data_IF_970572753511
#
_entry.id   IF_970572753511
#
_cell.length_a   1.000
_cell.length_b   1.000
_cell.length_c   1.000
_cell.angle_alpha   90.00
_cell.angle_beta   90.00
_cell.angle_gamma   90.00
#
_symmetry.space_group_name_H-M   'P 1'
#
loop_
_entity.id
_entity.type
_entity.pdbx_description
1 polymer ?
#
# COMPACT_ATOMS: atom_id res chain seq x y z
N UNK A 1 26.19 14.53 31.19
CA UNK A 1 25.29 14.15 32.43
C UNK A 1 24.57 15.02 31.97
N UNK A 2 22.80 15.04 32.09
CA UNK A 2 22.25 15.71 32.33
C UNK A 2 21.40 15.53 34.04
N UNK A 3 21.45 16.81 34.87
CA UNK A 3 21.53 16.40 36.27
C UNK A 3 19.77 15.58 36.20
N UNK A 4 19.86 15.11 37.41
CA UNK A 4 18.02 14.45 37.42
C UNK A 4 17.76 15.13 37.73
N UNK A 5 16.75 15.53 36.85
CA UNK A 5 15.63 16.63 36.88
C UNK A 5 14.10 15.70 36.78
N UNK A 6 13.60 16.11 37.92
CA UNK A 6 12.01 14.99 38.23
C UNK A 6 11.10 15.90 37.57
N UNK A 7 10.86 16.31 36.46
CA UNK A 7 9.95 16.82 35.86
C UNK A 7 9.59 16.32 34.80
N UNK A 8 8.05 15.26 35.60
CA UNK A 8 7.11 14.00 34.61
C UNK A 8 6.79 15.66 33.94
N UNK A 9 5.71 15.54 32.81
CA UNK A 9 5.18 16.35 32.14
C UNK A 9 3.47 15.32 32.49
N UNK A 10 3.86 14.35 33.12
CA UNK A 10 2.45 13.40 33.48
C UNK A 10 2.07 14.43 34.98
N UNK A 11 2.83 14.83 35.52
CA UNK A 11 2.29 16.09 36.71
C UNK A 11 1.67 16.88 36.59
N UNK A 12 2.16 17.49 35.07
CA UNK A 12 1.49 19.38 34.51
C UNK A 12 0.26 19.47 34.48
N UNK A 13 -0.22 20.12 34.29
CA UNK A 13 -1.48 20.46 33.60
C UNK A 13 -1.15 21.30 32.59
N UNK A 14 -2.11 21.29 31.85
CA UNK A 14 -2.10 21.91 30.31
C UNK A 14 -1.23 23.16 30.24
N UNK A 15 -1.43 24.20 31.04
CA UNK A 15 -0.73 25.40 30.84
C UNK A 15 0.55 25.52 31.09
N UNK A 16 1.11 24.46 32.01
CA UNK A 16 2.41 23.94 32.18
C UNK A 16 2.91 23.24 31.23
N UNK A 17 2.34 22.27 31.00
CA UNK A 17 2.89 21.31 29.20
C UNK A 17 2.83 22.62 28.13
N UNK A 18 2.05 23.39 28.14
CA UNK A 18 2.16 24.01 26.89
C UNK A 18 3.59 25.02 26.94
N UNK A 19 3.80 25.60 28.15
CA UNK A 19 4.31 26.63 28.78
C UNK A 19 5.91 25.71 27.98
N UNK A 20 5.73 24.25 28.78
CA UNK A 20 7.34 23.62 28.65
C UNK A 20 7.48 23.57 27.19
N UNK A 21 6.25 22.84 26.19
CA UNK A 21 6.36 22.96 24.52
C UNK A 21 6.73 23.90 24.25
N UNK A 22 6.49 25.73 24.63
CA UNK A 22 7.14 26.75 23.92
C UNK A 22 8.46 26.75 24.08
N UNK A 23 8.86 26.71 25.14
CA UNK A 23 10.37 26.35 25.48
C UNK A 23 11.33 25.56 24.53
N UNK A 24 10.76 24.13 24.60
CA UNK A 24 11.41 23.23 23.79
C UNK A 24 11.44 23.27 22.27
N UNK A 25 10.07 23.97 22.04
CA UNK A 25 9.69 24.48 20.38
C UNK A 25 10.95 25.19 20.08
N UNK A 26 11.06 26.57 20.83
CA UNK A 26 12.12 27.72 20.55
C UNK A 26 13.53 26.89 20.41
N UNK A 27 13.98 26.19 22.00
CA UNK A 27 15.13 25.58 21.59
C UNK A 27 15.74 24.57 20.35
N UNK A 28 14.70 23.73 20.02
CA UNK A 28 14.63 22.88 19.05
C UNK A 28 15.12 23.57 17.43
N UNK A 29 14.05 24.66 17.17
CA UNK A 29 13.50 25.42 16.16
C UNK A 29 15.28 25.94 15.96
N UNK A 30 15.91 26.16 16.78
CA UNK A 30 17.26 26.54 16.64
C UNK A 30 18.41 25.83 16.19
N UNK A 31 17.82 24.17 16.22
CA UNK A 31 18.85 22.98 16.34
C UNK A 31 18.54 22.43 14.31
N UNK A 32 17.04 22.62 14.74
CA UNK A 32 16.80 21.83 13.27
C UNK A 32 16.69 22.90 12.16
N UNK A 33 16.70 21.90 10.89
CA UNK A 33 16.67 22.51 9.72
C UNK A 33 15.20 23.23 9.60
N UNK A 34 14.84 24.22 8.97
CA UNK A 34 13.65 25.01 8.81
C UNK A 34 12.70 23.96 8.02
N UNK A 35 13.13 23.27 7.27
CA UNK A 35 12.41 22.46 6.27
C UNK A 35 12.41 20.64 6.42
N UNK A 36 13.01 20.75 7.82
CA UNK A 36 13.07 19.44 8.15
C UNK A 36 11.61 19.08 8.42
N UNK A 37 11.28 17.68 8.18
CA UNK A 37 10.15 16.71 8.47
C UNK A 37 10.27 16.61 9.91
N UNK A 38 9.19 16.44 10.83
CA UNK A 38 9.51 15.76 12.78
C UNK A 38 8.97 14.63 12.42
N UNK A 39 9.86 13.55 13.15
CA UNK A 39 8.72 12.40 13.70
C UNK A 39 8.68 12.00 14.76
N UNK A 40 7.91 12.05 15.78
CA UNK A 40 8.12 12.26 17.09
C UNK A 40 7.15 10.39 17.67
N UNK A 41 8.39 10.04 18.23
CA UNK A 41 8.06 8.91 18.92
C UNK A 41 8.08 8.91 20.53
N UNK A 42 7.77 9.76 21.42
CA UNK A 42 7.39 10.18 22.56
C UNK A 42 5.31 10.14 22.21
N UNK A 43 5.12 9.88 23.60
CA UNK A 43 3.87 9.84 23.69
C UNK A 43 3.08 11.32 24.31
N UNK A 44 1.37 11.07 23.74
CA UNK A 44 1.00 12.33 23.56
C UNK A 44 1.49 13.10 24.52
N UNK A 45 1.24 13.38 26.19
CA UNK A 45 1.64 14.03 26.65
C UNK A 45 2.87 14.87 26.18
N UNK A 46 3.61 14.25 26.12
CA UNK A 46 5.09 14.74 25.13
C UNK A 46 5.13 15.32 24.04
N UNK A 47 4.19 15.63 23.18
CA UNK A 47 4.29 15.71 21.58
C UNK A 47 2.94 16.75 21.29
N UNK A 48 1.78 16.15 22.09
CA UNK A 48 0.65 17.11 21.84
C UNK A 48 0.78 18.53 21.65
N UNK A 49 1.19 19.48 22.16
CA UNK A 49 1.80 21.07 22.01
C UNK A 49 2.69 20.89 21.34
N UNK A 50 3.67 20.45 21.36
CA UNK A 50 4.86 20.73 20.76
C UNK A 50 4.81 20.38 18.80
N UNK A 51 3.84 19.25 18.61
CA UNK A 51 3.84 19.03 17.55
C UNK A 51 2.80 20.74 16.60
N UNK A 52 1.72 20.96 17.43
CA UNK A 52 1.22 21.80 16.82
C UNK A 52 1.98 23.15 16.50
N UNK A 53 2.73 23.55 17.55
CA UNK A 53 4.10 24.48 16.85
C UNK A 53 4.31 24.59 15.34
N UNK A 54 5.36 23.26 15.13
CA UNK A 54 6.13 22.94 14.22
C UNK A 54 4.71 22.74 12.71
N UNK A 55 3.67 22.34 13.30
CA UNK A 55 2.55 22.02 12.15
C UNK A 55 1.70 23.97 11.73
N UNK A 56 1.67 24.38 12.84
CA UNK A 56 1.52 26.34 13.06
C UNK A 56 2.91 26.93 11.37
N UNK A 57 4.42 26.84 12.15
CA UNK A 57 5.16 26.90 10.72
C UNK A 57 4.93 26.39 9.23
N UNK A 58 3.93 25.55 9.60
CA UNK A 58 4.00 24.68 7.99
C UNK A 58 4.45 23.40 7.65
N UNK A 59 5.30 22.59 8.92
CA UNK A 59 6.73 21.85 8.80
C UNK A 59 5.42 20.84 8.80
N UNK A 60 5.71 19.61 8.25
CA UNK A 60 5.23 18.11 8.07
C UNK A 60 5.75 17.56 9.66
N UNK A 61 4.51 17.34 10.23
CA UNK A 61 4.94 16.01 11.34
C UNK A 61 3.77 14.91 11.18
N UNK A 62 4.87 13.98 12.07
CA UNK A 62 3.89 12.12 11.88
C UNK A 62 4.61 12.05 13.29
N UNK A 63 3.32 11.05 14.26
CA UNK A 63 3.62 9.88 15.15
C UNK A 63 2.96 9.07 14.88
N UNK A 64 3.98 8.18 14.24
CA UNK A 64 3.19 7.01 13.96
C UNK A 64 2.80 5.57 14.31
N UNK A 65 2.83 5.56 15.90
CA UNK A 65 3.11 4.96 16.76
C UNK A 65 1.67 5.58 17.63
N UNK A 66 1.46 6.38 17.43
CA UNK A 66 0.19 7.20 18.07
C UNK A 66 -1.33 6.33 18.29
N UNK A 67 -1.62 5.71 17.47
CA UNK A 67 -2.64 4.51 17.74
C UNK A 67 -2.40 3.63 18.40
N UNK A 68 -1.16 2.84 18.57
CA UNK A 68 -0.91 2.08 19.55
C UNK A 68 -0.51 2.39 20.97
N UNK A 69 -1.56 1.45 21.85
CA UNK A 69 -0.92 1.12 23.02
C UNK A 69 0.48 1.09 23.63
N UNK A 70 0.94 1.45 24.52
CA UNK A 70 2.49 1.18 24.80
C UNK A 70 2.97 -0.21 24.63
N UNK A 71 1.73 -0.94 24.57
CA UNK A 71 2.91 -2.60 24.52
C UNK A 71 3.01 -3.20 23.26
N UNK A 72 1.66 -2.41 22.42
CA UNK A 72 1.88 -3.09 20.84
C UNK A 72 3.03 -1.89 20.27
N UNK A 73 2.86 -0.71 20.36
CA UNK A 73 4.76 -0.32 20.02
C UNK A 73 5.87 -0.72 20.87
N UNK A 74 5.87 -1.09 21.74
CA UNK A 74 7.48 -2.04 22.21
C UNK A 74 7.07 -3.55 21.64
N UNK A 75 6.17 -4.01 20.88
CA UNK A 75 6.31 -5.53 20.22
C UNK A 75 6.34 -5.20 18.75
N UNK A 76 5.83 -3.73 18.35
CA UNK A 76 6.35 -3.28 16.96
C UNK A 76 7.38 -3.37 16.83
N UNK A 77 8.66 -2.43 17.76
CA UNK A 77 9.81 -2.09 17.59
C UNK A 77 10.58 -3.45 17.79
N UNK A 78 10.53 -4.40 18.73
CA UNK A 78 11.01 -5.61 18.60
C UNK A 78 10.85 -6.32 17.35
N UNK A 79 9.47 -6.47 16.84
CA UNK A 79 9.44 -6.84 15.40
C UNK A 79 10.74 -6.19 14.25
N UNK A 80 10.23 -5.03 14.56
CA UNK A 80 11.65 -4.03 13.64
C UNK A 80 12.50 -4.80 13.62
N UNK A 81 13.47 -4.53 14.83
CA UNK A 81 14.79 -5.57 15.38
C UNK A 81 14.54 -6.97 14.61
N UNK A 82 13.74 -7.38 14.89
CA UNK A 82 14.10 -8.87 14.83
C UNK A 82 13.83 -9.31 12.88
N UNK A 83 13.12 -8.42 12.36
CA UNK A 83 12.89 -8.43 10.96
C UNK A 83 13.89 -7.19 10.03
N UNK A 84 15.05 -6.81 10.25
CA UNK A 84 15.56 -5.79 10.25
C UNK A 84 15.97 -6.03 8.58
N UNK A 85 16.75 -7.60 7.91
CA UNK A 85 17.26 -7.82 6.98
C UNK A 85 15.51 -7.62 5.78
N UNK A 86 14.17 -8.00 6.30
CA UNK A 86 12.85 -7.66 5.69
C UNK A 86 13.21 -5.85 5.24
N UNK A 87 13.14 -5.14 6.65
CA UNK A 87 12.70 -3.70 6.60
C UNK A 87 13.66 -2.91 5.56
N UNK A 88 15.07 -3.56 5.71
CA UNK A 88 15.80 -3.00 4.28
C UNK A 88 15.77 -3.15 3.27
N UNK A 89 15.44 -4.52 2.56
CA UNK A 89 14.59 -5.05 1.79
C UNK A 89 13.11 -4.16 1.22
N UNK A 90 11.90 -4.04 2.21
CA UNK A 90 11.28 -2.80 2.35
C UNK A 90 11.79 -1.45 1.61
N UNK A 91 12.65 -0.73 2.50
CA UNK A 91 13.44 0.26 1.91
C UNK A 91 14.04 0.51 1.05
N UNK A 92 14.55 -0.89 0.20
CA UNK A 92 14.94 -1.20 -1.05
C UNK A 92 14.40 -0.91 -2.28
N UNK A 93 13.20 -1.37 -1.80
CA UNK A 93 11.49 -1.37 -2.54
C UNK A 93 11.33 -0.19 -2.69
N UNK A 94 11.18 0.56 -1.63
CA UNK A 94 10.66 1.57 -1.49
C UNK A 94 11.43 3.19 -2.48
N UNK A 95 12.68 2.91 -2.29
CA UNK A 95 13.57 2.95 -3.40
C UNK A 95 13.88 3.22 -4.50
N UNK A 96 13.19 2.25 -5.36
CA UNK A 96 12.71 1.75 -6.77
C UNK A 96 12.06 2.17 -6.94
N UNK A 97 10.71 2.58 -6.12
CA UNK A 97 9.78 2.99 -6.18
C UNK A 97 9.64 4.37 -6.67
N UNK A 98 10.40 5.06 -5.84
CA UNK A 98 10.86 6.86 -6.00
C UNK A 98 11.63 6.96 -7.01
N UNK A 99 12.12 5.77 -7.46
CA UNK A 99 12.95 6.15 -8.96
C UNK A 99 11.82 5.63 -10.11
N UNK A 100 11.21 5.07 -9.71
CA UNK A 100 10.03 4.68 -11.04
C UNK A 100 8.90 6.00 -11.23
N UNK A 101 8.85 6.41 -9.36
CA UNK A 101 7.92 7.45 -9.80
C UNK A 101 8.55 9.42 -10.47
N UNK A 102 10.15 9.34 -10.05
CA UNK A 102 11.26 10.72 -11.05
C UNK A 102 10.86 10.64 -12.71
N UNK A 103 11.03 8.73 -12.68
CA UNK A 103 10.74 9.17 -15.07
C UNK A 103 9.36 9.33 -15.08
N UNK A 104 8.05 9.45 -14.46
CA UNK A 104 7.05 9.86 -14.73
C UNK A 104 6.87 11.45 -14.67
N UNK A 105 6.26 11.50 -16.03
CA UNK A 105 6.07 13.16 -16.42
C UNK A 105 5.23 13.74 -15.34
N UNK A 106 4.11 13.02 -15.63
CA UNK A 106 2.57 13.09 -14.32
C UNK A 106 2.80 13.48 -13.08
N UNK A 107 3.97 12.51 -12.96
CA UNK A 107 4.22 12.54 -10.82
C UNK A 107 3.07 11.66 -10.79
N UNK A 108 3.31 11.47 -9.12
CA UNK A 108 2.29 10.53 -8.42
C UNK A 108 0.73 10.98 -8.80
N UNK A 109 -0.30 10.58 -9.64
CA UNK A 109 -1.01 10.86 -10.06
C UNK A 109 -2.45 9.73 -9.36
N UNK A 110 -3.48 10.27 -9.46
CA UNK A 110 -4.75 10.04 -8.80
C UNK A 110 -5.31 8.31 -9.97
N UNK A 111 -6.03 7.31 -10.10
CA UNK A 111 -6.02 7.02 -11.17
C UNK A 111 -7.39 7.56 -11.73
N UNK A 112 -8.48 8.00 -11.23
CA UNK A 112 -9.26 8.96 -12.48
C UNK A 112 -8.30 10.15 -13.05
N UNK A 113 -7.59 10.67 -13.05
CA UNK A 113 -6.31 11.62 -13.57
C UNK A 113 -6.07 10.78 -15.03
N UNK A 114 -5.82 9.54 -14.72
CA UNK A 114 -4.65 9.04 -15.95
C UNK A 114 -5.38 8.71 -17.04
N UNK A 115 -4.91 7.92 -18.03
CA UNK A 115 -5.05 8.39 -19.27
C UNK A 115 -4.04 7.06 -19.89
N UNK A 116 -4.39 6.49 -20.95
CA UNK A 116 -3.71 5.28 -21.78
C UNK A 116 -2.64 5.39 -22.53
N UNK A 117 -2.07 7.07 -22.63
CA UNK A 117 -1.22 7.41 -23.36
C UNK A 117 0.25 7.00 -22.89
N UNK A 118 0.48 7.26 -21.61
CA UNK A 118 2.07 6.76 -20.71
C UNK A 118 1.81 4.80 -20.18
N UNK A 119 0.47 4.49 -20.66
CA UNK A 119 0.83 3.39 -19.62
C UNK A 119 1.20 1.93 -20.66
N UNK A 120 2.39 1.70 -20.57
CA UNK A 120 2.89 -0.02 -21.09
C UNK A 120 1.49 -0.91 -21.27
N UNK A 121 1.98 -1.65 -22.36
CA UNK A 121 1.00 -2.60 -23.08
C UNK A 121 1.21 -3.71 -22.00
N UNK A 122 1.83 -4.14 -21.21
CA UNK A 122 2.31 -5.03 -20.28
C UNK A 122 3.41 -4.85 -19.18
N UNK A 123 2.82 -4.70 -17.90
CA UNK A 123 3.33 -4.47 -16.42
C UNK A 123 3.16 -4.73 -15.21
N UNK A 124 3.54 -4.36 -14.12
CA UNK A 124 3.18 -4.44 -12.68
C UNK A 124 2.55 -2.68 -12.24
N UNK A 125 2.04 -2.95 -11.70
CA UNK A 125 1.36 -1.30 -10.68
C UNK A 125 1.10 -1.13 -9.81
N UNK A 126 1.11 -0.45 -8.92
CA UNK A 126 1.24 0.28 -7.54
C UNK A 126 0.58 0.99 -7.16
N UNK A 127 -0.93 0.59 -6.48
CA UNK A 127 -1.76 1.85 -5.79
C UNK A 127 -1.15 1.87 -4.17
N UNK A 128 -1.36 3.49 -4.01
CA UNK A 128 -0.92 3.99 -2.67
C UNK A 128 -2.27 4.77 -2.54
N UNK A 129 -2.92 5.04 -1.25
CA UNK A 129 -3.70 5.66 -0.60
C UNK A 129 -3.16 6.63 0.39
N UNK A 130 -3.25 7.92 -0.10
CA UNK A 130 -3.37 9.57 0.13
C UNK A 130 -2.69 8.97 1.92
N UNK A 131 -4.02 8.49 3.04
CA UNK A 131 -4.58 8.45 4.20
C UNK A 131 -3.45 7.29 5.19
N UNK A 132 -3.02 6.82 4.33
CA UNK A 132 -1.68 5.60 4.19
C UNK A 132 -0.30 5.40 4.06
N UNK A 133 0.26 6.12 5.22
CA UNK A 133 1.87 6.17 5.58
C UNK A 133 2.10 5.08 5.80
N UNK A 134 3.85 4.81 5.62
CA UNK A 134 4.32 3.74 5.91
C UNK A 134 4.87 4.59 7.41
N UNK A 135 4.68 3.53 8.17
CA UNK A 135 4.79 3.40 9.96
C UNK A 135 6.69 3.84 10.12
N UNK A 136 7.27 2.92 9.49
CA UNK A 136 8.42 3.32 9.10
C UNK A 136 9.23 4.53 8.51
N UNK A 137 8.53 4.78 7.55
CA UNK A 137 8.67 6.01 7.05
C UNK A 137 7.39 7.36 6.72
N UNK A 138 7.25 7.83 7.84
CA UNK A 138 5.32 8.41 8.07
C UNK A 138 5.80 9.30 6.75
N UNK A 139 6.63 9.75 5.87
CA UNK A 139 5.88 10.65 5.11
C UNK A 139 6.22 10.20 3.38
N UNK A 140 6.26 8.95 3.49
CA UNK A 140 5.65 8.19 2.35
C UNK A 140 4.65 7.39 2.44
N UNK A 141 3.71 7.42 1.36
CA UNK A 141 2.69 6.67 1.41
C UNK A 141 2.71 5.53 0.79
N UNK A 142 2.36 4.39 1.66
CA UNK A 142 2.17 3.11 2.02
C UNK A 142 1.35 2.47 0.48
N UNK A 143 2.01 1.48 -0.10
CA UNK A 143 1.65 0.73 -0.95
C UNK A 143 -0.03 -0.04 -0.86
N UNK A 144 -0.97 0.00 -1.33
CA UNK A 144 -2.41 -0.67 -0.51
C UNK A 144 -2.80 -1.77 -1.36
N UNK A 145 -1.78 -2.01 -2.79
CA UNK A 145 -2.20 -3.12 -3.40
C UNK A 145 -1.48 -2.90 -4.94
N UNK A 146 -0.77 -4.07 -4.98
CA UNK A 146 0.39 -4.62 -5.84
C UNK A 146 -0.44 -5.76 -7.39
N UNK A 147 -0.64 -5.25 -8.45
CA UNK A 147 -1.60 -6.36 -9.16
C UNK A 147 -0.52 -6.26 -10.65
N UNK A 148 -0.81 -7.07 -11.23
CA UNK A 148 -0.82 -7.19 -12.86
C UNK A 148 -1.99 -7.19 -13.67
N UNK A 149 -1.75 -7.58 -14.99
CA UNK A 149 -2.84 -7.71 -16.26
C UNK A 149 -2.92 -9.18 -16.19
N UNK A 150 -3.54 -10.10 -16.58
CA UNK A 150 -4.42 -11.65 -17.20
C UNK A 150 -2.30 -11.89 -17.88
N UNK A 151 -1.51 -13.19 -16.89
CA UNK A 151 -0.40 -13.49 -17.10
C UNK A 151 -0.49 -15.07 -17.67
N UNK A 152 -1.88 -15.15 -18.34
CA UNK A 152 -1.96 -16.14 -18.77
C UNK A 152 -1.71 -16.56 -20.46
N UNK A 153 -0.94 -17.62 -20.89
CA UNK A 153 -0.40 -17.91 -22.40
C UNK A 153 -1.40 -17.14 -23.64
N UNK A 154 -1.12 -16.29 -24.26
CA UNK A 154 -1.63 -15.99 -25.60
C UNK A 154 -2.80 -14.61 -24.83
N UNK A 155 -2.94 -13.87 -24.13
CA UNK A 155 -3.70 -13.48 -23.63
C UNK A 155 -3.81 -12.06 -24.07
N UNK A 156 -4.39 -11.48 -24.95
CA UNK A 156 -4.98 -9.97 -24.92
C UNK A 156 -4.95 -8.72 -24.52
N UNK A 157 -5.15 -9.07 -23.13
CA UNK A 157 -5.19 -8.13 -22.19
C UNK A 157 -4.03 -7.32 -21.87
N UNK A 158 -4.17 -6.02 -21.68
CA UNK A 158 -3.51 -4.55 -21.83
C UNK A 158 -3.46 -4.05 -19.92
N UNK A 159 -2.16 -3.67 -19.55
CA UNK A 159 -2.54 -2.82 -18.27
C UNK A 159 -3.67 -1.83 -18.31
N UNK A 160 -3.36 -1.02 -19.18
CA UNK A 160 -4.49 -0.31 -19.51
C UNK A 160 -6.18 -0.60 -19.18
N UNK A 161 -6.26 -1.73 -20.17
CA UNK A 161 -7.78 -2.33 -19.98
C UNK A 161 -7.85 -2.64 -18.33
N UNK A 162 -7.31 -3.35 -17.64
CA UNK A 162 -7.00 -4.07 -16.15
C UNK A 162 -7.65 -2.48 -15.42
N UNK A 163 -6.58 -1.09 -15.43
CA UNK A 163 -6.62 -0.23 -14.65
C UNK A 163 -7.94 0.27 -14.77
N UNK A 164 -8.34 0.63 -16.24
CA UNK A 164 -9.81 0.69 -16.59
C UNK A 164 -10.60 0.28 -15.84
N UNK A 165 -10.65 -0.67 -15.68
CA UNK A 165 -11.63 -2.02 -15.28
C UNK A 165 -11.97 -1.10 -13.31
N UNK A 166 -10.45 -1.02 -13.08
CA UNK A 166 -10.44 -0.69 -11.66
C UNK A 166 -11.38 0.71 -11.88
N UNK A 167 -10.78 1.46 -12.19
CA UNK A 167 -10.84 2.94 -12.50
C UNK A 167 -12.89 3.44 -12.76
N UNK A 168 -13.60 2.11 -13.27
CA UNK A 168 -14.74 2.24 -13.93
C UNK A 168 -14.96 2.67 -14.89
N UNK A 169 -16.52 3.05 -15.41
CA UNK A 169 -16.70 3.52 -17.03
C UNK A 169 -16.81 5.35 -16.54
N UNK A 170 -16.60 5.94 -17.34
CA UNK A 170 -17.13 7.35 -17.60
C UNK A 170 -18.16 7.98 -17.15
N UNK A 171 -19.52 6.73 -16.99
CA UNK A 171 -20.60 7.08 -16.39
C UNK A 171 -20.16 7.08 -14.75
N UNK A 172 -19.74 6.65 -14.15
CA UNK A 172 -18.69 6.30 -12.50
C UNK A 172 -19.31 5.03 -12.27
N UNK A 173 -19.93 3.89 -12.95
CA UNK A 173 -20.57 2.56 -12.90
C UNK A 173 -19.28 1.76 -12.86
N UNK A 174 -18.49 0.73 -11.93
CA UNK A 174 -17.85 0.09 -12.83
C UNK A 174 -18.56 -1.76 -12.82
N UNK A 175 -17.57 -2.59 -12.17
CA UNK A 175 -17.84 -4.09 -12.47
C UNK A 175 -17.01 -4.45 -11.67
N UNK A 176 -17.51 -5.08 -10.47
CA UNK A 176 -17.03 -5.56 -9.32
C UNK A 176 -16.51 -7.15 -9.66
N UNK A 177 -17.71 -8.24 -10.45
CA UNK A 177 -17.43 -9.22 -10.96
C UNK A 177 -16.33 -9.72 -11.71
N UNK A 178 -15.92 -8.50 -12.49
CA UNK A 178 -15.13 -7.81 -13.23
C UNK A 178 -13.56 -7.72 -12.80
N UNK A 179 -13.48 -7.24 -11.17
CA UNK A 179 -12.55 -6.84 -10.24
C UNK A 179 -12.68 -7.12 -9.28
N UNK A 180 -11.91 -8.12 -9.09
CA UNK A 180 -11.88 -8.68 -7.79
C UNK A 180 -11.15 -7.37 -6.78
N UNK A 181 -10.55 -6.35 -7.20
CA UNK A 181 -9.93 -5.17 -6.15
C UNK A 181 -11.59 -4.38 -5.98
N UNK A 182 -12.21 -4.64 -7.03
CA UNK A 182 -13.56 -3.55 -6.31
C UNK A 182 -14.72 -4.04 -5.86
N UNK A 183 -14.55 -5.66 -5.89
CA UNK A 183 -15.52 -6.62 -4.89
C UNK A 183 -14.94 -6.15 -3.58
N UNK A 184 -13.57 -6.27 -3.25
CA UNK A 184 -13.11 -6.28 -2.14
C UNK A 184 -13.16 -4.63 -1.53
N UNK A 185 -13.19 -4.09 -2.05
CA UNK A 185 -13.89 -2.09 -1.67
C UNK A 185 -14.93 -1.96 -1.26
N UNK A 186 -15.88 -2.34 -2.32
CA UNK A 186 -17.49 -2.41 -2.01
C UNK A 186 -17.76 -3.18 -1.12
N UNK A 187 -17.24 -4.56 -0.32
CA UNK A 187 -17.60 -5.47 0.60
C UNK A 187 -17.49 -4.93 1.75
N UNK A 188 -15.91 -3.93 2.13
CA UNK A 188 -15.69 -3.23 2.66
C UNK A 188 -16.45 -2.65 2.93
N UNK A 189 -17.19 -1.77 2.28
CA UNK A 189 -17.89 -0.37 2.29
C UNK A 189 -19.49 -1.09 3.23
N UNK A 190 -19.88 -1.90 1.94
CA UNK A 190 -20.82 -2.43 3.13
C UNK A 190 -20.87 -3.01 4.38
N UNK A 191 -19.91 -3.52 4.57
CA UNK A 191 -19.62 -4.10 6.49
C UNK A 191 -19.53 -3.15 6.94
N UNK A 192 -18.68 -1.93 6.48
CA UNK A 192 -18.72 -0.44 7.72
C UNK A 192 -19.71 0.22 7.81
N UNK A 193 -20.70 0.29 6.76
CA UNK A 193 -22.10 0.95 6.99
C UNK A 193 -23.03 0.19 7.33
N UNK A 194 -23.19 -1.08 7.25
CA UNK A 194 -24.04 -2.43 8.36
C UNK A 194 -24.66 -2.22 6.70
N UNK A 195 -24.94 -2.13 5.58
CA UNK A 195 -25.64 -2.18 4.48
C UNK A 195 -26.13 -3.29 4.03
N UNK A 196 -25.33 -4.50 4.50
CA UNK A 196 -25.60 -6.10 3.86
C UNK A 196 -26.80 -6.09 3.47
N UNK A 197 -28.06 -5.90 3.91
CA UNK A 197 -29.00 -6.08 3.79
C UNK A 197 -30.15 -5.58 2.67
N UNK A 198 -28.88 -4.30 2.23
CA UNK A 198 -29.70 -3.63 0.69
C UNK A 198 -28.64 -3.82 -0.07
N UNK A 199 -27.37 -4.86 0.51
CA UNK A 199 -26.75 -5.08 -0.94
C UNK A 199 -26.45 -6.88 -0.63
N UNK A 200 -27.55 -6.99 -0.61
CA UNK A 200 -27.29 -8.79 -0.76
C UNK A 200 -26.76 -9.63 -1.84
N UNK A 201 -26.44 -9.18 -3.00
CA UNK A 201 -26.16 -9.90 -4.11
C UNK A 201 -24.67 -9.51 -4.27
N UNK A 202 -24.13 -8.32 -3.78
CA UNK A 202 -22.93 -8.06 -3.75
C UNK A 202 -21.70 -9.28 -3.73
N UNK A 203 -20.37 -9.79 -4.77
CA UNK A 203 -19.70 -10.48 -4.65
C UNK A 203 -20.51 -11.92 -4.56
N UNK A 204 -21.94 -11.57 -5.20
CA UNK A 204 -22.36 -13.19 -5.41
C UNK A 204 -22.36 -13.63 -6.85
N UNK A 205 -22.19 -14.96 -7.50
CA UNK A 205 -21.48 -15.11 -8.84
C UNK A 205 -20.98 -14.37 -9.69
N UNK A 206 -20.77 -15.09 -10.77
CA UNK A 206 -19.76 -14.21 -12.20
C UNK A 206 -20.54 -13.16 -13.08
N UNK A 207 -22.21 -13.53 -12.90
CA UNK A 207 -22.79 -12.50 -13.79
C UNK A 207 -23.92 -11.57 -12.68
N UNK A 208 -24.86 -10.95 -13.19
CA UNK A 208 -26.04 -10.55 -12.74
C UNK A 208 -26.94 -10.16 -13.92
N UNK A 209 -28.15 -10.61 -13.50
CA UNK A 209 -29.26 -9.52 -14.58
C UNK A 209 -29.27 -7.78 -14.42
N UNK A 210 -29.63 -7.32 -15.32
CA UNK A 210 -29.86 -5.81 -15.11
C UNK A 210 -30.59 -5.15 -13.76
N UNK A 211 -31.49 -6.10 -13.40
CA UNK A 211 -31.86 -5.24 -12.43
C UNK A 211 -30.99 -5.21 -11.13
N UNK A 212 -30.46 -6.71 -10.88
CA UNK A 212 -29.51 -6.61 -10.03
C UNK A 212 -28.12 -5.38 -10.26
N UNK A 213 -28.13 -5.36 -11.14
CA UNK A 213 -26.64 -4.35 -11.64
C UNK A 213 -27.21 -3.21 -11.07
N UNK A 214 -28.40 -2.70 -11.24
CA UNK A 214 -29.29 -1.17 -11.16
C UNK A 214 -28.92 -1.23 -9.61
N UNK A 215 -29.43 -1.90 -8.81
CA UNK A 215 -29.72 -1.79 -7.60
C UNK A 215 -28.13 -2.11 -6.68
N UNK A 216 -27.45 -2.10 -6.97
CA UNK A 216 -26.14 -2.57 -6.91
C UNK A 216 -25.19 -1.19 -7.80
N UNK A 217 -25.83 -0.67 -8.31
CA UNK A 217 -25.20 1.04 -9.06
C UNK A 217 -24.83 2.38 -7.96
N UNK A 218 -25.29 2.26 -6.69
CA UNK A 218 -24.81 3.13 -6.22
C UNK A 218 -23.64 2.91 -5.26
N UNK A 219 -23.03 1.66 -4.93
CA UNK A 219 -22.36 0.53 -4.08
C UNK A 219 -20.83 0.95 -5.33
N UNK A 220 -21.45 0.50 -6.64
CA UNK A 220 -20.13 0.87 -7.85
C UNK A 220 -19.78 2.00 -7.90
N UNK A 221 -20.72 3.24 -7.50
CA UNK A 221 -20.66 4.59 -7.84
C UNK A 221 -18.81 5.03 -6.82
N UNK A 222 -19.93 4.27 -5.35
CA UNK A 222 -18.93 4.81 -3.93
C UNK A 222 -17.64 4.15 -4.46
N UNK A 223 -17.19 2.75 -5.04
CA UNK A 223 -16.26 1.76 -5.21
C UNK A 223 -15.66 2.88 -6.56
N UNK A 224 -15.84 3.43 -6.97
CA UNK A 224 -15.44 4.25 -8.42
C UNK A 224 -14.29 5.20 -7.60
N UNK A 225 -15.69 6.10 -6.73
CA UNK A 225 -14.64 7.24 -6.00
C UNK A 225 -13.88 7.06 -5.42
N UNK A 226 -13.32 5.86 -4.46
CA UNK A 226 -12.39 5.74 -3.63
C UNK A 226 -10.96 5.07 -4.58
N UNK A 227 -11.47 4.29 -5.35
CA UNK A 227 -10.55 3.79 -6.28
C UNK A 227 -9.87 4.87 -7.38
N UNK A 228 -10.83 5.63 -8.10
CA UNK A 228 -10.27 6.83 -8.78
C UNK A 228 -9.23 7.59 -7.79
N UNK A 229 -9.83 7.79 -7.01
CA UNK A 229 -8.60 8.79 -5.83
C UNK A 229 -7.27 8.26 -5.54
N UNK A 230 -7.17 6.98 -5.19
CA UNK A 230 -6.01 5.73 -5.05
C UNK A 230 -4.59 6.61 -6.62
N UNK A 231 -3.62 6.81 -5.79
CA UNK A 231 -2.48 7.37 -6.55
C UNK A 231 -2.29 6.07 -6.90
N UNK A 232 -1.69 5.99 -8.52
CA UNK A 232 -1.13 4.57 -9.18
C UNK A 232 0.19 5.03 -9.74
N UNK A 233 1.11 3.84 -9.56
CA UNK A 233 2.20 4.10 -10.18
C UNK A 233 2.34 2.76 -11.47
N UNK A 234 3.27 2.36 -12.44
CA UNK A 234 3.27 1.27 -13.20
C UNK A 234 4.53 1.46 -13.67
N UNK A 235 5.06 -0.20 -13.86
CA UNK A 235 6.94 -0.28 -14.54
C UNK A 235 6.30 -1.20 -15.75
N UNK A 236 6.98 -0.82 -16.97
CA UNK A 236 6.26 -1.74 -17.97
C UNK A 236 7.76 -2.91 -17.03
N UNK A 237 6.83 -4.09 -17.71
CA UNK A 237 7.66 -5.63 -17.58
C UNK A 237 7.31 -6.33 -18.85
N UNK A 238 7.98 -6.30 -19.71
CA UNK A 238 7.70 -6.56 -21.05
C UNK A 238 8.02 -7.99 -21.40
N UNK A 239 8.39 -8.90 -20.80
CA UNK A 239 8.71 -10.34 -20.99
C UNK A 239 7.30 -11.03 -21.41
N UNK A 240 7.60 -12.17 -22.13
CA UNK A 240 6.36 -13.15 -22.53
C UNK A 240 5.18 -13.48 -21.50
N UNK A 241 4.03 -13.33 -21.66
CA UNK A 241 2.83 -13.40 -21.33
C UNK A 241 2.98 -15.27 -20.51
N UNK A 242 3.06 -15.41 -19.54
CA UNK A 242 3.56 -16.78 -18.94
C UNK A 242 3.14 -17.22 -17.23
N UNK A 243 2.64 -18.05 -16.88
CA UNK A 243 2.68 -18.15 -15.33
C UNK A 243 4.03 -17.77 -14.52
N UNK A 244 4.96 -18.19 -15.42
CA UNK A 244 6.46 -17.82 -14.97
C UNK A 244 7.02 -16.72 -15.37
N UNK A 245 6.08 -15.72 -15.80
CA UNK A 245 6.58 -14.33 -16.19
C UNK A 245 7.74 -13.81 -14.73
N UNK A 246 8.24 -12.92 -15.57
CA UNK A 246 8.47 -11.79 -14.38
C UNK A 246 7.39 -10.56 -13.79
N UNK A 247 6.53 -10.56 -14.23
CA UNK A 247 5.40 -9.70 -13.92
C UNK A 247 4.68 -10.74 -12.91
N UNK A 248 4.59 -12.10 -12.98
CA UNK A 248 3.65 -12.99 -11.97
C UNK A 248 4.71 -13.23 -11.10
N UNK A 249 6.02 -13.41 -11.30
CA UNK A 249 7.16 -13.35 -10.16
C UNK A 249 7.22 -12.24 -8.95
N UNK A 250 7.42 -11.15 -9.91
CA UNK A 250 7.37 -9.50 -9.26
C UNK A 250 6.46 -9.47 -8.36
N UNK A 251 5.30 -9.66 -8.77
CA UNK A 251 3.65 -9.47 -8.16
C UNK A 251 3.62 -10.56 -6.81
N UNK A 252 3.97 -11.65 -6.64
CA UNK A 252 3.58 -12.59 -5.72
C UNK A 252 4.84 -12.21 -4.67
N UNK A 253 6.44 -11.52 -5.25
CA UNK A 253 7.38 -11.58 -4.06
C UNK A 253 6.90 -10.42 -3.57
N UNK A 254 6.46 -9.16 -4.30
CA UNK A 254 6.39 -7.97 -3.43
C UNK A 254 5.51 -7.79 -2.69
N UNK A 255 4.03 -8.48 -2.80
CA UNK A 255 3.02 -8.64 -1.79
C UNK A 255 3.91 -9.25 -0.86
N UNK A 256 4.38 -10.64 -1.20
CA UNK A 256 4.87 -11.09 0.08
C UNK A 256 5.88 -9.99 0.89
N UNK A 257 6.93 -9.69 0.27
CA UNK A 257 7.68 -8.94 1.48
C UNK A 257 6.53 -7.78 1.74
N UNK A 258 5.89 -6.70 1.86
CA UNK A 258 5.31 -6.14 2.26
C UNK A 258 4.11 -6.94 3.08
N UNK A 259 3.43 -7.92 3.23
CA UNK A 259 2.73 -8.42 4.00
C UNK A 259 3.02 -9.29 4.80
N UNK A 260 4.20 -9.64 4.45
CA UNK A 260 4.81 -11.54 5.54
C UNK A 260 4.30 -12.18 6.55
N UNK A 261 5.14 -13.18 6.71
CA UNK A 261 4.45 -14.25 7.97
C UNK A 261 3.49 -13.82 8.99
N UNK A 262 4.48 -12.70 9.61
CA UNK A 262 4.21 -11.77 10.52
C UNK A 262 3.25 -10.93 10.86
N UNK A 263 2.85 -10.34 9.34
CA UNK A 263 2.22 -9.16 9.45
C UNK A 263 2.75 -7.97 8.76
N UNK A 264 2.32 -6.74 8.04
CA UNK A 264 2.70 -6.18 7.98
C UNK A 264 4.07 -5.61 9.29
N UNK A 265 5.00 -4.68 8.37
CA UNK A 265 6.05 -3.90 8.71
C UNK A 265 5.08 -2.35 9.57
N UNK A 266 4.70 -1.89 7.76
CA UNK A 266 4.02 -0.73 8.32
C UNK A 266 2.58 -1.01 8.29
N UNK A 267 2.15 -0.92 9.78
CA UNK A 267 0.47 -1.29 9.81
C UNK A 267 -0.48 -0.02 8.71
N UNK A 268 -1.63 -0.61 8.51
CA UNK A 268 -2.74 0.15 8.30
C UNK A 268 -3.31 0.89 9.51
N UNK A 269 -3.70 1.95 8.86
CA UNK A 269 -4.11 2.79 9.74
C UNK A 269 -5.42 2.50 10.37
N UNK A 270 -6.24 2.95 11.30
CA UNK A 270 -7.48 2.82 12.35
C UNK A 270 -8.52 2.49 11.58
N UNK A 271 -8.66 3.79 10.63
CA UNK A 271 -9.26 4.29 10.07
C UNK A 271 -9.44 2.81 8.57
N UNK A 272 -8.68 2.63 8.22
CA UNK A 272 -8.02 1.38 6.21
C UNK A 272 -9.46 0.82 6.30
N UNK A 273 -10.05 1.31 5.31
CA UNK A 273 -11.50 0.45 5.07
C UNK A 273 -11.14 -0.70 4.82
N UNK A 274 -9.64 -1.54 4.55
CA UNK A 274 -9.59 -2.97 4.12
C UNK A 274 -9.84 -3.43 5.66
N UNK A 275 -10.02 -2.73 7.01
CA UNK A 275 -9.66 -3.58 7.92
C UNK A 275 -11.49 -3.99 7.96
N UNK A 276 -12.59 -3.55 7.39
CA UNK A 276 -13.68 -3.57 7.00
C UNK A 276 -14.22 -5.19 6.35
N UNK A 277 -13.20 -5.87 5.36
CA UNK A 277 -13.03 -6.69 4.25
C UNK A 277 -13.75 -8.20 5.12
N UNK A 278 -14.38 -9.20 4.50
CA UNK A 278 -14.94 -10.03 4.71
C UNK A 278 -13.88 -11.30 4.49
N UNK A 279 -12.88 -10.84 3.66
CA UNK A 279 -11.40 -11.70 3.52
C UNK A 279 -10.41 -11.24 4.80
N UNK A 280 -10.21 -11.73 5.85
CA UNK A 280 -9.24 -12.10 6.75
C UNK A 280 -7.54 -11.50 6.42
N UNK A 281 -7.44 -11.90 4.81
CA UNK A 281 -6.45 -11.76 4.20
C UNK A 281 -6.10 -10.48 4.12
N UNK A 282 -7.04 -9.41 4.02
CA UNK A 282 -7.01 -8.24 3.38
C UNK A 282 -6.92 -7.32 4.64
N UNK A 283 -7.67 -7.59 5.87
CA UNK A 283 -7.33 -6.63 7.14
C UNK A 283 -5.79 -7.48 7.63
N UNK A 284 -5.29 -8.42 8.05
CA UNK A 284 -4.53 -8.76 8.14
C UNK A 284 -3.09 -8.11 7.19
N UNK A 285 -2.64 -8.08 6.39
CA UNK A 285 -1.98 -7.73 5.33
C UNK A 285 -1.57 -6.03 5.07
N UNK A 286 -2.91 -5.51 5.19
CA UNK A 286 -2.90 -4.10 5.21
C UNK A 286 -2.86 -3.74 3.35
N UNK A 287 -3.16 -4.66 2.88
CA UNK A 287 -2.81 -4.97 1.09
C UNK A 287 -4.05 -5.25 0.74
N UNK A 288 -5.18 -5.01 -0.35
CA UNK A 288 -6.35 -4.93 -1.27
C UNK A 288 -5.34 -6.41 -1.75
N UNK A 289 -4.81 -7.45 -1.53
CA UNK A 289 -4.38 -8.69 -1.97
C UNK A 289 -4.56 -9.51 -1.01
N UNK A 290 -5.35 -10.52 -1.58
CA UNK A 290 -5.90 -11.47 -0.79
C UNK A 290 -4.92 -13.22 -1.20
N UNK A 291 -4.35 -13.02 -2.36
CA UNK A 291 -3.27 -14.38 -2.99
C UNK A 291 -1.57 -13.44 -2.45
N UNK A 292 -0.87 -14.46 -2.00
CA UNK A 292 0.62 -14.18 -1.78
C UNK A 292 0.57 -13.79 -0.35
N UNK A 293 -0.24 -12.93 0.48
CA UNK A 293 0.04 -12.20 1.60
C UNK A 293 1.03 -13.15 2.90
N UNK A 294 0.29 -14.55 2.89
CA UNK A 294 0.81 -15.27 3.73
C UNK A 294 2.07 -16.08 3.41
N UNK A 295 2.47 -15.78 2.30
CA UNK A 295 3.87 -16.34 2.01
C UNK A 295 5.33 -15.85 2.21
N UNK A 296 6.45 -16.11 2.01
CA UNK A 296 7.65 -15.79 2.52
C UNK A 296 8.18 -15.25 0.59
N UNK A 297 9.28 -14.25 0.32
CA UNK A 297 9.48 -13.96 -0.45
C UNK A 297 10.80 -13.85 -0.97
N UNK A 298 11.29 -14.18 -2.21
CA UNK A 298 12.69 -14.51 -2.61
C UNK A 298 13.17 -12.86 -2.43
N UNK A 299 14.18 -12.15 -2.12
CA UNK A 299 14.97 -11.04 -1.79
C UNK A 299 15.38 -10.71 -3.62
N UNK A 300 15.66 -11.58 -4.06
CA UNK A 300 15.99 -12.02 -6.08
C UNK A 300 15.17 -11.20 -6.74
N UNK A 301 13.85 -10.91 -6.03
CA UNK A 301 12.79 -9.99 -6.91
C UNK A 301 13.26 -8.87 -7.15
N UNK A 302 14.15 -8.13 -6.04
CA UNK A 302 14.44 -6.65 -6.49
C UNK A 302 15.18 -6.58 -7.26
N UNK A 303 16.39 -7.47 -7.38
CA UNK A 303 17.07 -7.66 -8.05
C UNK A 303 17.18 -7.23 -10.11
N UNK A 304 15.63 -8.15 -10.08
CA UNK A 304 15.08 -7.87 -10.64
C UNK A 304 14.29 -7.02 -11.28
N UNK A 305 13.38 -6.29 -10.43
CA UNK A 305 12.85 -4.63 -10.42
C UNK A 305 13.43 -4.22 -10.82
N UNK A 306 15.07 -3.98 -10.20
CA UNK A 306 15.72 -3.04 -9.96
C UNK A 306 16.50 -3.38 -11.80
N UNK A 307 16.59 -4.14 -12.66
CA UNK A 307 16.96 -4.26 -13.76
C UNK A 307 15.71 -3.93 -14.64
N UNK A 308 14.43 -3.99 -14.43
CA UNK A 308 13.53 -3.10 -15.43
C UNK A 308 13.12 -1.52 -14.74
N UNK A 309 13.74 -0.86 -13.66
CA UNK A 309 14.07 0.35 -13.17
C UNK A 309 15.22 0.55 -14.06
N UNK A 310 16.13 0.39 -14.03
CA UNK A 310 17.18 1.08 -15.09
C UNK A 310 16.76 0.56 -16.23
N UNK A 311 15.90 -0.20 -16.71
CA UNK A 311 15.80 -0.05 -18.31
C UNK A 311 15.01 0.77 -18.40
N UNK A 312 13.83 1.19 -17.66
CA UNK A 312 12.71 2.04 -17.49
C UNK A 312 13.71 3.71 -18.05
N UNK A 313 14.34 4.07 -16.77
CA UNK A 313 15.33 5.48 -16.91
C UNK A 313 16.75 5.49 -17.85
N UNK A 314 16.56 3.88 -18.67
CA UNK A 314 17.59 4.85 -20.00
C UNK A 314 18.85 4.12 -19.89
N UNK A 315 19.25 3.48 -18.30
CA UNK A 315 20.35 2.95 -17.89
C UNK A 315 21.24 1.58 -18.47
N UNK A 316 19.99 1.12 -18.72
CA UNK A 316 20.18 -0.16 -19.36
C UNK A 316 19.54 -0.68 -21.01
N UNK A 317 19.41 -1.93 -21.59
CA UNK A 317 19.10 -2.06 -22.77
C UNK A 317 17.22 -2.60 -21.76
N UNK A 318 16.52 -2.49 -23.17
CA UNK A 318 15.30 -2.96 -22.60
C UNK A 318 15.17 -4.75 -22.39
N UNK A 319 14.49 -5.31 -21.07
CA UNK A 319 14.18 -6.50 -21.10
C UNK A 319 13.76 -7.15 -21.87
N UNK A 320 13.88 -7.86 -22.60
CA UNK A 320 13.09 -8.99 -23.36
C UNK A 320 12.08 -10.19 -22.94
N UNK A 321 13.53 -10.98 -22.88
CA UNK A 321 13.48 -12.10 -22.09
C UNK A 321 13.35 -11.99 -20.63
N UNK A 322 12.55 -13.08 -19.62
CA UNK A 322 12.72 -13.73 -18.30
C UNK A 322 13.67 -13.80 -17.52
N UNK A 323 13.65 -12.60 -16.75
CA UNK A 323 14.75 -12.62 -15.75
C UNK A 323 14.52 -13.33 -14.47
N UNK A 324 13.10 -14.07 -14.30
CA UNK A 324 12.90 -14.70 -13.73
C UNK A 324 13.74 -16.16 -13.50
N UNK A 325 13.45 -16.62 -12.14
CA UNK A 325 14.37 -17.91 -11.97
C UNK A 325 13.54 -18.62 -12.82
N UNK A 326 14.03 -20.01 -13.55
CA UNK A 326 13.80 -20.87 -14.06
C UNK A 326 13.07 -21.93 -13.04
N UNK A 327 11.78 -22.06 -13.71
CA UNK A 327 10.89 -22.99 -12.79
C UNK A 327 10.68 -22.41 -11.08
N UNK A 328 10.79 -21.31 -11.39
CA UNK A 328 10.56 -20.59 -9.81
C UNK A 328 9.20 -20.87 -9.01
N UNK A 329 8.13 -21.02 -10.05
CA UNK A 329 6.61 -21.43 -9.72
C UNK A 329 6.41 -22.60 -9.21
N UNK A 330 7.24 -23.94 -10.30
CA UNK A 330 7.20 -25.54 -9.53
C UNK A 330 8.18 -25.78 -8.71
N UNK A 331 8.79 -25.08 -8.23
CA UNK A 331 9.33 -24.93 -6.83
C UNK A 331 8.71 -24.46 -5.79
N UNK A 332 8.19 -23.24 -5.91
CA UNK A 332 6.82 -23.05 -4.72
C UNK A 332 5.55 -23.92 -4.74
N UNK A 333 5.99 -24.87 -5.87
CA UNK A 333 4.13 -25.68 -5.58
C UNK A 333 4.40 -26.98 -4.94
N UNK A 334 6.12 -27.10 -5.37
CA UNK A 334 6.64 -28.74 -4.63
C UNK A 334 7.08 -28.11 -3.19
N UNK A 335 7.25 -26.90 -2.61
CA UNK A 335 7.58 -26.82 -1.05
C UNK A 335 6.83 -26.90 -0.32
N UNK A 336 5.19 -26.84 -0.72
CA UNK A 336 3.78 -27.39 0.41
C UNK A 336 3.32 -25.72 0.57
N UNK A 337 3.92 -24.73 0.24
CA UNK A 337 3.31 -23.26 0.61
C UNK A 337 2.11 -23.73 0.49
N UNK A 338 0.96 -23.44 1.91
CA UNK A 338 -0.30 -23.54 1.76
C UNK A 338 -0.52 -22.76 0.32
N UNK A 339 -1.17 -23.16 -0.65
CA UNK A 339 -1.88 -22.24 -1.80
C UNK A 339 -3.32 -22.05 -1.12
N UNK A 340 -3.50 -21.02 -0.29
CA UNK A 340 -4.77 -20.08 -0.31
C UNK A 340 -4.94 -19.29 -2.21
N UNK A 341 -5.00 -20.24 -2.95
CA UNK A 341 -5.00 -19.51 -3.83
C UNK A 341 -6.41 -20.38 -4.66
N UNK A 342 -7.53 -19.63 -5.71
CA UNK A 342 -8.24 -20.37 -6.57
C UNK A 342 -9.24 -21.13 -5.62
N UNK A 343 -10.09 -20.16 -4.73
CA UNK A 343 -11.18 -20.19 -5.09
C UNK A 343 -12.10 -19.13 -5.75
N UNK A 344 -12.18 -18.23 -7.14
CA UNK A 344 -12.91 -17.20 -7.49
C UNK A 344 -14.37 -17.55 -6.91
N UNK A 345 -14.68 -16.74 -6.13
CA UNK A 345 -16.20 -16.93 -6.62
C UNK A 345 -16.32 -15.34 -6.20
#
# INVERSE_FOLDING_TARGET
MVAPYDESLHQMNDSERLEWSRRVHERLSTMIDPSASIVFLAGDKYRSHLQKYFEHEGRKTSAPMSELGIGRQVSWLQKLIKEEPRLSDIDRFYRLIKRIANVDTEGLCKLGERNSRTVPQRGIYFFMQPSEARMTSPFENRIVRIGTHSVSSGSKATLWNRLRTHRGGENGTGNHRGSIFRLHVGDSLIRKSGSEETYPTWGVGQSASADIRSSEKEMELEVSKIISAMPVLWLEVGDEASPDSDRAYLERNLIALLSGPSGPLDLPSADWLGRWSSREAIGFSGLWNVNHVYEEYDPGALDILEKYVESLEGLSKPVRKSLAPKGWRSRILKSGMPRQQLKLV
#
